data_IF_165743810876
#
_entry.id   IF_165743810876
#
_cell.length_a   1.000
_cell.length_b   1.000
_cell.length_c   1.000
_cell.angle_alpha   90.00
_cell.angle_beta   90.00
_cell.angle_gamma   90.00
#
_symmetry.space_group_name_H-M   'P 1'
#
loop_
_entity.id
_entity.type
_entity.pdbx_description
1 polymer ?
#
# COMPACT_ATOMS: atom_id res chain seq x y z
N UNK A 1 3.74 37.10 16.93
CA UNK A 1 2.67 36.93 17.03
C UNK A 1 2.52 35.65 16.24
N UNK A 2 3.18 34.00 16.55
CA UNK A 2 2.63 33.02 15.95
C UNK A 2 2.41 31.39 16.38
N UNK A 3 1.44 31.99 17.41
CA UNK A 3 0.79 30.94 18.48
C UNK A 3 -0.91 31.02 18.21
N UNK A 4 -1.16 30.28 17.51
CA UNK A 4 -2.57 30.09 16.47
C UNK A 4 -2.94 29.19 15.31
N UNK A 5 -2.38 27.77 15.48
CA UNK A 5 -2.48 27.15 14.57
C UNK A 5 -3.16 25.46 14.61
N UNK A 6 -2.40 24.70 15.78
CA UNK A 6 -2.16 23.47 16.12
C UNK A 6 -3.46 23.13 16.65
N UNK A 7 -4.73 23.01 16.23
CA UNK A 7 -5.41 22.40 17.44
C UNK A 7 -6.64 22.29 16.60
N UNK A 8 -6.24 21.39 15.19
CA UNK A 8 -7.21 20.67 14.57
C UNK A 8 -7.08 19.02 14.40
N UNK A 9 -7.85 18.19 14.60
CA UNK A 9 -8.21 16.62 14.87
C UNK A 9 -7.63 16.56 13.28
N UNK A 10 -7.97 17.86 12.43
CA UNK A 10 -8.04 17.37 10.79
C UNK A 10 -6.45 17.32 10.39
N UNK A 11 -5.26 17.80 10.93
CA UNK A 11 -3.97 17.44 10.84
C UNK A 11 -3.81 16.16 10.62
N UNK A 12 -3.83 14.98 11.94
CA UNK A 12 -4.08 13.50 12.13
C UNK A 12 -4.43 12.98 10.66
N UNK A 13 -5.85 13.47 9.95
CA UNK A 13 -6.55 13.05 9.39
C UNK A 13 -6.04 12.47 7.85
N UNK A 14 -5.45 13.73 7.63
CA UNK A 14 -4.41 13.80 6.38
C UNK A 14 -3.01 12.41 6.25
N UNK A 15 -2.56 12.56 7.38
CA UNK A 15 -1.77 11.42 7.30
C UNK A 15 -1.73 10.18 7.79
N UNK A 16 -3.20 9.74 8.42
CA UNK A 16 -3.29 8.37 8.28
C UNK A 16 -4.23 7.89 7.23
N UNK A 17 -4.76 8.87 6.36
CA UNK A 17 -5.29 8.39 5.07
C UNK A 17 -4.91 7.89 3.82
N UNK A 18 -3.79 7.83 3.81
CA UNK A 18 -3.04 7.37 2.33
C UNK A 18 -2.26 6.62 2.41
N UNK A 19 -1.40 6.89 3.60
CA UNK A 19 -0.57 5.17 3.97
C UNK A 19 -1.61 3.92 4.91
N UNK A 20 -1.46 4.77 5.62
CA UNK A 20 -2.41 3.81 6.81
C UNK A 20 -3.47 3.29 5.60
N UNK A 21 -4.26 4.03 4.91
CA UNK A 21 -5.62 3.56 3.76
C UNK A 21 -4.83 2.40 3.26
N UNK A 22 -3.90 2.72 2.66
CA UNK A 22 -3.21 1.78 1.79
C UNK A 22 -2.47 0.29 2.11
N UNK A 23 -2.36 0.44 3.31
CA UNK A 23 -1.75 -0.53 4.31
C UNK A 23 -3.36 -1.29 4.52
N UNK A 24 -4.07 -0.68 5.13
CA UNK A 24 -4.95 -1.18 5.41
C UNK A 24 -5.96 -1.50 4.53
N UNK A 25 -6.41 -1.04 3.46
CA UNK A 25 -6.81 -1.71 1.92
C UNK A 25 -6.36 -3.03 1.30
N UNK A 26 -4.96 -3.28 1.32
CA UNK A 26 -3.95 -4.04 1.47
C UNK A 26 -4.21 -5.33 1.87
N UNK A 27 -4.63 -5.08 3.66
CA UNK A 27 -4.55 -6.07 5.16
C UNK A 27 -6.04 -6.62 4.90
N UNK A 28 -7.29 -5.66 4.30
CA UNK A 28 -8.10 -6.00 4.39
C UNK A 28 -8.62 -6.73 3.29
N UNK A 29 -7.52 -6.29 1.98
CA UNK A 29 -7.48 -7.51 0.95
C UNK A 29 -7.54 -8.54 1.03
N UNK A 30 -6.24 -8.92 1.84
CA UNK A 30 -5.46 -10.21 2.26
C UNK A 30 -5.91 -10.96 3.24
N UNK A 31 -7.11 -10.13 4.13
CA UNK A 31 -8.47 -10.75 5.00
C UNK A 31 -9.70 -11.26 4.16
N UNK A 32 -9.52 -11.16 3.05
CA UNK A 32 -10.63 -11.01 2.14
C UNK A 32 -10.70 -12.43 1.03
N UNK A 33 -9.91 -13.89 1.53
CA UNK A 33 -10.04 -14.81 1.18
C UNK A 33 -11.43 -15.35 1.59
N UNK A 34 -11.72 -14.82 2.30
CA UNK A 34 -13.81 -15.17 2.71
C UNK A 34 -14.85 -13.92 2.03
N UNK A 35 -14.75 -13.14 0.80
CA UNK A 35 -15.86 -13.23 0.05
C UNK A 35 -17.02 -11.76 0.80
N UNK A 36 -16.21 -10.64 0.98
CA UNK A 36 -16.87 -9.57 1.15
C UNK A 36 -16.00 -8.53 0.95
N UNK A 37 -16.80 -7.26 -0.11
CA UNK A 37 -15.73 -6.49 -0.10
C UNK A 37 -15.46 -5.19 0.69
N UNK A 38 -14.44 -4.76 0.77
CA UNK A 38 -14.39 -4.04 2.53
C UNK A 38 -13.97 -2.89 2.26
N UNK A 39 -13.64 -1.99 1.25
CA UNK A 39 -12.92 -0.84 0.48
C UNK A 39 -14.17 0.48 1.64
N UNK A 40 -15.38 0.02 1.69
CA UNK A 40 -16.94 0.72 2.10
C UNK A 40 -16.46 0.74 3.75
N UNK A 41 -16.20 -0.44 4.16
CA UNK A 41 -16.42 -0.46 5.66
C UNK A 41 -15.24 -0.01 6.60
N UNK A 42 -13.85 0.24 5.76
CA UNK A 42 -12.72 0.90 6.73
C UNK A 42 -12.67 2.46 6.76
N UNK A 43 -13.64 2.74 5.14
CA UNK A 43 -13.76 4.09 5.08
C UNK A 43 -14.83 5.02 5.57
N UNK A 44 -15.64 3.95 6.79
CA UNK A 44 -16.08 4.39 7.49
C UNK A 44 -16.28 5.12 8.94
N UNK A 45 -14.48 3.75 8.56
CA UNK A 45 -14.18 3.60 10.60
C UNK A 45 -13.30 5.04 10.77
N UNK A 46 -13.95 5.75 11.42
CA UNK A 46 -12.66 7.13 11.56
C UNK A 46 -12.01 7.04 13.25
N UNK A 47 -11.99 5.81 13.73
CA UNK A 47 -11.36 5.74 15.39
C UNK A 47 -10.10 4.97 14.59
N UNK A 48 -8.58 5.86 15.30
CA UNK A 48 -7.52 5.27 14.27
C UNK A 48 -7.04 4.36 15.48
N UNK A 49 -7.45 4.20 16.97
CA UNK A 49 -7.13 3.47 17.57
C UNK A 49 -7.91 2.00 17.42
N UNK A 50 -8.84 1.78 16.72
CA UNK A 50 -9.59 0.51 16.60
C UNK A 50 -8.83 0.39 15.11
N UNK A 51 -8.16 1.28 13.75
CA UNK A 51 -7.41 0.82 13.07
C UNK A 51 -6.23 -0.07 13.32
N UNK A 52 -5.37 0.68 14.52
CA UNK A 52 -4.61 0.51 14.86
C UNK A 52 -4.97 -0.56 15.45
N UNK A 53 -5.29 -1.19 16.13
CA UNK A 53 -5.59 -2.71 16.70
C UNK A 53 -5.75 -3.94 15.49
N UNK A 54 -6.64 -2.91 14.71
CA UNK A 54 -6.77 -4.40 13.45
C UNK A 54 -5.26 -4.51 12.76
N UNK A 55 -4.75 -3.22 12.53
CA UNK A 55 -3.72 -3.83 12.04
C UNK A 55 -2.47 -4.68 12.66
N UNK A 56 -2.46 -4.33 13.98
CA UNK A 56 -1.53 -5.04 15.16
C UNK A 56 -2.21 -6.66 14.84
N UNK A 57 -3.57 -7.01 14.64
CA UNK A 57 -4.20 -8.30 15.15
C UNK A 57 -3.91 -9.23 13.77
N UNK A 58 -3.91 -8.41 12.68
CA UNK A 58 -3.81 -8.85 11.79
C UNK A 58 -2.60 -9.78 11.28
N UNK A 59 -1.15 -9.28 11.81
CA UNK A 59 -0.04 -9.82 11.44
C UNK A 59 0.55 -10.39 13.00
N UNK A 60 -0.30 -10.25 14.05
CA UNK A 60 -0.60 -11.45 14.75
C UNK A 60 -1.05 -12.32 14.55
N UNK A 61 -2.19 -12.23 13.93
CA UNK A 61 -3.07 -13.24 13.47
C UNK A 61 -2.01 -14.35 12.44
N UNK A 62 -1.14 -14.10 11.45
CA UNK A 62 -0.49 -14.12 10.60
C UNK A 62 -0.39 -16.06 10.91
N UNK A 63 -0.55 -17.14 9.58
CA UNK A 63 0.09 -18.76 10.51
C UNK A 63 1.95 -18.33 10.53
N UNK A 64 2.25 -17.98 9.66
CA UNK A 64 3.53 -17.07 9.74
C UNK A 64 4.17 -16.29 10.19
N UNK A 65 5.30 -15.87 11.53
CA UNK A 65 5.00 -14.26 11.76
C UNK A 65 5.79 -13.70 10.00
N UNK A 66 5.42 -12.05 10.10
CA UNK A 66 6.01 -11.16 9.48
C UNK A 66 7.69 -11.11 8.96
N UNK A 67 7.81 -11.14 9.70
CA UNK A 67 9.25 -11.94 10.33
C UNK A 67 9.34 -13.50 10.47
N UNK A 68 9.84 -14.18 9.53
CA UNK A 68 9.99 -15.09 9.68
C UNK A 68 10.66 -16.10 10.99
N UNK A 69 10.16 -17.18 11.52
CA UNK A 69 11.52 -17.79 13.13
C UNK A 69 12.81 -17.89 12.56
N UNK A 70 12.90 -18.47 11.03
CA UNK A 70 14.13 -18.46 10.73
C UNK A 70 15.32 -17.37 10.72
N UNK A 71 15.10 -15.68 11.14
CA UNK A 71 15.57 -14.73 11.37
C UNK A 71 15.70 -14.62 12.58
N UNK A 72 14.75 -15.02 13.52
CA UNK A 72 14.44 -14.07 15.27
C UNK A 72 16.00 -14.05 15.54
N UNK A 73 17.17 -15.01 15.87
CA UNK A 73 18.44 -15.03 16.04
C UNK A 73 18.96 -14.09 15.68
N UNK A 74 19.13 -13.96 14.29
CA UNK A 74 19.72 -12.83 13.58
C UNK A 74 19.02 -11.20 14.27
N UNK A 75 17.67 -11.18 14.64
CA UNK A 75 17.33 -10.32 14.62
C UNK A 75 18.06 -9.83 15.98
N UNK A 76 18.14 -10.54 17.12
CA UNK A 76 18.16 -10.51 18.34
C UNK A 76 20.34 -10.21 18.48
N UNK A 77 20.83 -11.08 18.08
CA UNK A 77 21.81 -10.86 17.46
C UNK A 77 22.27 -9.10 16.99
N UNK A 78 21.73 -8.98 16.03
CA UNK A 78 21.87 -7.13 15.48
C UNK A 78 21.26 -6.32 16.76
N UNK A 79 20.70 -6.68 17.56
CA UNK A 79 20.11 -5.71 18.30
C UNK A 79 20.68 -5.77 19.35
N UNK A 80 21.33 -6.56 19.75
CA UNK A 80 22.26 -6.98 20.85
C UNK A 80 24.16 -5.51 20.53
N UNK A 81 23.83 -5.80 18.90
CA UNK A 81 25.24 -4.77 18.90
C UNK A 81 24.89 -3.67 18.50
N UNK A 82 23.77 -3.22 18.82
CA UNK A 82 23.30 -1.94 19.12
C UNK A 82 23.40 -1.50 20.38
N UNK A 83 23.94 -0.26 20.37
CA UNK A 83 24.03 0.36 22.09
C UNK A 83 22.96 1.46 22.06
N UNK A 84 22.87 1.84 23.53
CA UNK A 84 22.00 2.82 23.83
C UNK A 84 20.58 2.80 23.19
N UNK A 85 19.71 3.23 24.24
CA UNK A 85 18.18 4.09 23.98
C UNK A 85 18.05 4.98 23.33
N UNK A 86 17.08 5.37 22.64
CA UNK A 86 16.88 6.39 21.44
C UNK A 86 18.08 7.18 21.32
N UNK A 87 18.23 7.70 22.00
CA UNK A 87 19.67 9.20 22.41
C UNK A 87 20.52 8.84 22.34
N UNK A 88 21.26 7.71 22.55
CA UNK A 88 22.67 7.15 22.40
C UNK A 88 23.35 6.39 21.31
N UNK A 89 23.25 7.03 20.25
CA UNK A 89 23.60 6.39 19.58
C UNK A 89 24.86 6.53 18.61
N UNK A 90 25.36 5.25 18.28
CA UNK A 90 26.74 5.32 17.92
C UNK A 90 26.56 5.24 16.36
N UNK A 91 27.04 6.37 14.95
CA UNK A 91 26.55 5.86 14.01
C UNK A 91 27.58 5.00 13.35
N UNK A 92 28.50 4.61 13.82
CA UNK A 92 29.18 3.30 13.12
C UNK A 92 28.25 1.85 13.49
N UNK A 93 28.42 1.96 14.77
CA UNK A 93 27.52 0.38 14.97
C UNK A 93 26.33 0.64 14.32
N UNK A 94 25.62 1.63 14.04
CA UNK A 94 24.20 1.73 13.06
C UNK A 94 24.17 1.98 11.70
N UNK A 95 25.42 2.18 11.39
CA UNK A 95 25.60 1.99 9.75
C UNK A 95 25.65 0.33 9.91
N UNK A 96 26.44 -0.28 10.67
CA UNK A 96 27.11 -2.20 10.44
C UNK A 96 25.79 -2.43 10.65
N UNK A 97 24.61 -2.56 11.51
CA UNK A 97 23.48 -3.04 11.99
C UNK A 97 22.01 -2.98 10.76
N UNK A 98 22.50 -1.43 9.73
CA UNK A 98 22.18 -1.34 9.04
C UNK A 98 21.84 -1.66 7.72
N UNK A 99 23.47 -2.54 7.37
CA UNK A 99 23.60 -3.36 6.31
C UNK A 99 23.25 -4.82 7.06
N UNK A 100 23.53 -5.41 7.82
CA UNK A 100 23.08 -6.41 8.48
C UNK A 100 21.58 -6.79 8.16
N UNK A 101 20.90 -5.49 8.51
CA UNK A 101 19.15 -5.58 8.62
C UNK A 101 18.96 -5.83 7.25
N UNK A 102 19.40 -4.96 6.48
CA UNK A 102 19.61 -5.12 4.67
C UNK A 102 19.45 -6.89 4.52
N UNK A 103 20.66 -7.03 4.90
CA UNK A 103 21.17 -8.72 4.00
C UNK A 103 19.88 -9.73 4.46
N UNK A 104 19.49 -9.37 5.95
CA UNK A 104 18.64 -10.13 6.28
C UNK A 104 17.27 -10.06 6.01
N UNK A 105 16.77 -9.15 5.59
CA UNK A 105 15.64 -8.91 4.40
C UNK A 105 15.84 -9.28 3.27
N UNK A 106 16.86 -9.12 2.37
CA UNK A 106 16.90 -9.71 0.92
C UNK A 106 17.11 -11.25 1.06
N UNK A 107 16.93 -11.98 1.94
CA UNK A 107 16.60 -13.38 2.36
C UNK A 107 15.51 -14.04 2.52
N UNK A 108 14.08 -12.72 2.65
CA UNK A 108 13.05 -13.14 2.74
C UNK A 108 12.50 -13.24 1.58
N UNK A 109 11.00 -13.88 1.81
CA UNK A 109 10.48 -14.20 0.82
C UNK A 109 9.85 -12.49 0.12
N UNK A 110 9.35 -12.07 -1.38
CA UNK A 110 9.25 -10.75 -1.98
C UNK A 110 8.34 -10.26 -1.49
N UNK A 111 7.24 -11.25 -0.89
CA UNK A 111 5.91 -10.59 -0.13
C UNK A 111 6.06 -10.51 1.50
N UNK A 112 6.69 -11.17 1.65
CA UNK A 112 6.84 -10.62 3.08
C UNK A 112 7.82 -9.34 3.30
N UNK A 113 9.18 -8.95 2.24
CA UNK A 113 9.79 -7.82 2.31
C UNK A 113 8.63 -6.50 1.79
N UNK A 114 8.02 -6.98 0.63
CA UNK A 114 7.53 -5.54 0.65
C UNK A 114 6.04 -5.32 1.86
N UNK A 115 5.88 -6.67 2.38
CA UNK A 115 4.82 -5.89 3.93
C UNK A 115 5.88 -5.31 4.79
N UNK A 116 7.13 -5.88 5.07
CA UNK A 116 7.98 -5.06 6.29
C UNK A 116 8.25 -3.85 5.75
N UNK A 117 8.73 -3.36 4.28
CA UNK A 117 9.15 -2.39 3.87
C UNK A 117 8.13 -1.15 3.95
N UNK A 118 6.48 -1.41 3.52
CA UNK A 118 5.06 -0.84 3.71
C UNK A 118 4.94 -0.91 5.20
N UNK A 119 5.23 -1.41 6.05
CA UNK A 119 4.36 -1.08 7.30
C UNK A 119 5.58 -0.45 8.29
N UNK A 120 7.05 -0.85 8.60
CA UNK A 120 7.73 0.18 8.85
C UNK A 120 8.03 1.65 8.14
N UNK A 121 7.68 1.78 6.53
CA UNK A 121 7.87 2.86 6.48
C UNK A 121 6.35 3.76 6.48
N UNK A 122 5.63 3.32 6.73
CA UNK A 122 4.05 3.75 7.63
C UNK A 122 4.86 4.13 8.66
N UNK A 123 4.85 3.21 9.38
CA UNK A 123 5.19 3.55 11.04
C UNK A 123 6.20 4.54 11.26
N UNK A 124 7.26 4.92 10.32
CA UNK A 124 8.36 5.95 10.39
C UNK A 124 7.54 7.13 9.90
N UNK A 125 6.74 7.49 9.08
CA UNK A 125 5.40 8.81 8.96
C UNK A 125 4.89 8.71 10.56
N UNK A 126 4.34 7.67 10.82
CA UNK A 126 4.32 8.02 12.31
C UNK A 126 4.54 8.46 13.62
N UNK A 127 5.84 8.20 13.81
CA UNK A 127 6.99 8.36 14.15
C UNK A 127 7.47 9.78 14.34
N UNK A 128 7.35 10.48 12.96
CA UNK A 128 7.55 11.97 12.75
C UNK A 128 6.50 13.22 13.22
N UNK A 129 5.54 12.28 13.64
CA UNK A 129 4.49 12.75 14.39
C UNK A 129 4.37 12.63 16.12
N UNK A 130 5.35 12.70 16.35
CA UNK A 130 5.92 12.29 18.20
C UNK A 130 5.27 13.04 19.10
N UNK A 131 5.35 14.52 18.60
CA UNK A 131 4.97 15.51 19.44
C UNK A 131 3.49 16.04 19.46
N UNK A 132 2.80 15.04 18.85
CA UNK A 132 1.24 14.93 18.64
C UNK A 132 0.73 13.34 19.18
N UNK A 133 1.65 12.41 18.56
CA UNK A 133 0.80 10.91 18.96
C UNK A 133 1.60 10.14 20.41
N UNK A 134 2.76 10.91 20.99
CA UNK A 134 3.56 10.51 21.94
C UNK A 134 4.39 9.26 21.46
N UNK A 135 3.89 8.45 20.47
CA UNK A 135 4.95 7.43 19.74
C UNK A 135 6.16 7.64 19.42
N UNK A 136 7.37 6.91 19.86
CA UNK A 136 8.47 7.55 19.33
C UNK A 136 8.23 6.10 18.30
N UNK A 137 9.94 6.31 17.76
CA UNK A 137 9.74 4.83 17.02
C UNK A 137 10.29 3.73 17.73
N UNK A 138 11.17 4.31 18.84
CA UNK A 138 11.35 2.85 19.51
C UNK A 138 9.81 2.30 20.58
N UNK A 139 8.82 2.98 20.84
CA UNK A 139 7.64 3.56 21.38
C UNK A 139 6.78 2.33 20.64
N UNK A 140 7.28 2.83 19.04
CA UNK A 140 6.46 1.77 17.79
C UNK A 140 6.84 0.53 17.99
N UNK A 141 8.32 0.64 17.88
CA UNK A 141 9.36 -0.38 17.42
C UNK A 141 8.68 -1.87 18.57
N UNK A 142 8.84 -1.73 20.31
CA UNK A 142 8.11 -2.20 21.15
C UNK A 142 6.27 -2.71 20.93
N UNK A 143 6.01 -1.62 20.46
CA UNK A 143 4.29 -2.55 20.16
C UNK A 143 4.64 -3.57 19.32
N UNK A 144 4.98 -2.87 17.98
CA UNK A 144 5.31 -3.98 17.25
C UNK A 144 5.74 -5.44 17.16
N UNK A 145 6.95 -5.66 17.97
CA UNK A 145 7.39 -6.88 18.35
C UNK A 145 6.95 -8.02 17.85
N UNK A 146 5.63 -7.94 19.59
CA UNK A 146 5.06 -8.97 19.35
C UNK A 146 4.25 -9.51 17.95
N UNK A 147 4.12 -8.56 17.47
CA UNK A 147 2.62 -8.74 16.19
C UNK A 147 3.77 -8.87 15.01
N UNK A 148 5.29 -9.30 15.11
CA UNK A 148 5.89 -9.05 13.84
C UNK A 148 7.03 -10.74 13.65
N UNK A 149 7.22 -10.82 14.83
CA UNK A 149 8.20 -11.45 15.09
C UNK A 149 7.64 -12.59 16.05
N UNK A 150 7.76 -13.91 16.00
CA UNK A 150 7.59 -15.24 16.95
C UNK A 150 8.80 -16.29 16.82
N UNK A 151 9.03 -16.35 18.93
CA UNK A 151 10.15 -17.18 18.60
C UNK A 151 9.44 -19.07 18.47
N UNK A 152 10.63 -19.47 18.29
CA UNK A 152 10.18 -20.70 17.89
C UNK A 152 9.95 -21.64 19.03
N UNK A 153 9.24 -22.65 18.55
CA UNK A 153 8.49 -23.26 19.68
C UNK A 153 9.50 -24.23 21.36
N UNK A 154 10.58 -24.26 21.04
CA UNK A 154 11.58 -24.88 21.72
C UNK A 154 12.08 -23.68 22.99
N UNK A 155 11.63 -22.13 22.56
CA UNK A 155 12.42 -20.76 23.57
C UNK A 155 11.22 -20.68 24.84
N UNK A 156 12.12 -21.15 25.74
CA UNK A 156 11.42 -20.55 26.72
C UNK A 156 10.59 -19.24 26.79
N UNK A 157 9.57 -18.73 27.26
CA UNK A 157 8.79 -17.73 27.37
C UNK A 157 9.81 -16.76 28.38
N UNK A 158 10.50 -16.83 29.24
CA UNK A 158 11.30 -15.82 30.00
C UNK A 158 12.63 -15.29 28.85
N UNK A 159 13.35 -16.45 28.55
CA UNK A 159 13.97 -15.58 26.98
C UNK A 159 13.54 -15.39 26.12
N UNK A 160 12.13 -15.76 25.52
CA UNK A 160 11.45 -14.59 24.52
C UNK A 160 11.30 -13.21 24.94
N UNK A 161 10.80 -13.37 26.00
CA UNK A 161 10.32 -12.20 26.62
C UNK A 161 12.23 -10.93 26.87
N UNK A 162 13.12 -11.58 27.06
CA UNK A 162 14.29 -10.78 27.08
C UNK A 162 15.30 -10.25 25.80
N UNK A 163 14.51 -11.07 24.72
CA UNK A 163 14.75 -11.23 23.15
C UNK A 163 14.10 -9.74 22.91
N UNK A 164 12.58 -9.63 23.35
CA UNK A 164 11.88 -8.44 22.97
C UNK A 164 12.28 -6.94 22.93
N UNK A 165 13.43 -6.93 23.65
CA UNK A 165 14.37 -5.50 23.78
C UNK A 165 15.31 -5.50 22.60
N UNK A 166 16.25 -6.24 22.28
CA UNK A 166 17.35 -6.01 21.28
C UNK A 166 16.51 -6.53 20.01
N UNK A 167 15.52 -7.51 19.94
CA UNK A 167 14.70 -6.92 19.00
C UNK A 167 14.08 -5.96 18.67
N UNK A 168 13.76 -5.20 19.15
CA UNK A 168 13.05 -3.74 19.13
C UNK A 168 13.97 -2.53 18.66
N UNK A 169 15.14 -3.13 19.37
CA UNK A 169 16.48 -2.09 18.37
C UNK A 169 16.66 -2.13 17.30
N UNK A 170 16.55 -3.38 16.40
CA UNK A 170 16.49 -3.81 15.25
C UNK A 170 15.33 -2.66 14.35
N UNK A 171 14.11 -3.31 15.12
CA UNK A 171 13.12 -3.11 14.28
C UNK A 171 13.02 -1.47 14.38
N UNK A 172 13.29 -0.59 15.86
CA UNK A 172 13.89 0.81 15.56
C UNK A 172 14.54 1.35 14.64
N UNK A 173 15.77 0.98 14.64
CA UNK A 173 16.44 1.26 13.33
C UNK A 173 15.68 1.26 11.93
N UNK A 174 15.20 -0.02 11.89
CA UNK A 174 14.07 -0.08 10.37
C UNK A 174 13.08 1.24 10.47
N UNK A 175 12.62 1.26 11.09
CA UNK A 175 11.92 2.59 11.67
C UNK A 175 11.88 4.28 11.39
N UNK A 176 13.50 4.46 11.62
CA UNK A 176 14.08 5.28 11.28
C UNK A 176 14.74 5.40 10.03
N UNK A 177 14.97 4.16 9.42
CA UNK A 177 15.92 4.53 8.24
C UNK A 177 15.26 3.70 7.16
N UNK A 178 13.57 3.67 6.58
CA UNK A 178 13.46 3.31 5.79
C UNK A 178 13.65 3.47 4.15
N UNK A 179 14.40 4.72 4.11
CA UNK A 179 15.07 4.88 2.54
C UNK A 179 15.93 3.78 2.43
N UNK A 180 17.12 3.70 3.75
CA UNK A 180 18.15 2.63 3.15
C UNK A 180 17.78 1.08 3.37
N UNK A 181 17.03 1.05 3.86
CA UNK A 181 16.27 -0.64 3.56
C UNK A 181 14.94 -0.50 2.03
N UNK A 182 14.70 0.00 2.11
CA UNK A 182 13.92 0.37 0.61
C UNK A 182 15.07 0.54 -0.75
N UNK A 183 16.32 1.40 -0.65
CA UNK A 183 17.74 0.54 -1.36
C UNK A 183 17.86 -0.77 -1.40
N UNK A 184 17.38 -1.64 -0.88
CA UNK A 184 17.30 -3.08 -1.71
C UNK A 184 16.89 -3.61 -2.79
N UNK A 185 15.58 -2.80 -2.68
CA UNK A 185 14.19 -3.54 -3.89
C UNK A 185 15.34 -2.71 -5.14
N UNK A 186 16.06 -1.79 -5.60
CA UNK A 186 16.80 -1.34 -6.73
C UNK A 186 18.18 -2.08 -7.66
N UNK A 187 18.42 -2.91 -6.88
CA UNK A 187 19.43 -3.61 -7.72
C UNK A 187 18.54 -4.43 -9.24
N UNK A 188 18.01 -4.19 -10.23
CA UNK A 188 17.67 -4.58 -11.73
C UNK A 188 19.26 -4.97 -11.79
N UNK A 189 19.54 -6.54 -12.21
CA UNK A 189 20.73 -6.85 -12.62
C UNK A 189 20.48 -6.78 -14.23
N UNK A 190 21.21 -6.23 -14.88
CA UNK A 190 21.41 -6.83 -15.94
C UNK A 190 22.24 -8.04 -16.16
N UNK A 191 21.71 -9.10 -17.00
CA UNK A 191 22.22 -10.10 -17.83
C UNK A 191 21.37 -10.90 -18.28
N UNK A 192 21.44 -10.45 -19.79
CA UNK A 192 20.97 -11.41 -20.74
C UNK A 192 21.79 -12.64 -21.45
N UNK A 193 21.19 -13.86 -20.79
CA UNK A 193 20.76 -15.10 -22.31
C UNK A 193 19.81 -16.09 -21.46
N UNK A 194 19.04 -16.54 -22.32
CA UNK A 194 18.62 -18.05 -22.71
C UNK A 194 18.01 -18.83 -21.55
N UNK A 195 16.43 -18.76 -21.93
CA UNK A 195 15.85 -19.95 -22.21
C UNK A 195 14.52 -20.81 -21.12
N UNK A 196 13.82 -19.91 -21.05
CA UNK A 196 12.86 -20.77 -20.73
C UNK A 196 11.57 -19.38 -20.65
N UNK A 197 10.29 -19.88 -22.03
CA UNK A 197 9.54 -18.68 -22.18
C UNK A 197 7.98 -18.69 -21.42
N UNK A 198 7.33 -17.46 -20.83
CA UNK A 198 6.40 -17.68 -20.60
C UNK A 198 5.13 -17.25 -21.62
N UNK A 199 4.77 -18.00 -21.97
CA UNK A 199 3.27 -17.78 -23.33
C UNK A 199 2.98 -16.22 -23.29
N UNK A 200 2.93 -16.31 -24.81
CA UNK A 200 2.74 -15.28 -25.32
C UNK A 200 1.70 -14.61 -26.12
N UNK A 201 0.42 -14.08 -25.80
CA UNK A 201 -1.12 -14.42 -26.49
C UNK A 201 -0.90 -13.67 -27.67
N UNK A 202 -1.45 -13.94 -28.53
CA UNK A 202 -1.46 -13.26 -29.97
C UNK A 202 -2.30 -12.00 -30.24
N UNK A 203 -1.17 -10.95 -30.68
CA UNK A 203 -2.03 -9.64 -31.12
C UNK A 203 -2.87 -9.79 -32.46
N UNK A 204 -4.25 -9.09 -32.09
CA UNK A 204 -5.08 -9.25 -33.16
C UNK A 204 -4.52 -7.99 -34.44
N UNK A 205 -4.81 -8.37 -35.19
CA UNK A 205 -4.44 -8.33 -36.89
C UNK A 205 -5.26 -6.81 -37.65
N UNK A 206 -3.95 -5.63 -37.84
CA UNK A 206 -4.36 -4.59 -38.48
C UNK A 206 -5.58 -4.72 -39.62
N UNK A 207 -6.34 -3.73 -40.06
CA UNK A 207 -7.05 -3.67 -40.74
C UNK A 207 -6.53 -2.69 -41.32
N UNK A 208 -6.28 -2.99 -43.02
CA UNK A 208 -6.18 -1.94 -43.75
C UNK A 208 -6.23 -0.66 -44.35
N UNK A 209 -5.70 0.26 -44.59
CA UNK A 209 -5.45 1.29 -45.50
C UNK A 209 -6.36 1.69 -46.37
N UNK A 210 -7.12 2.36 -46.22
CA UNK A 210 -8.23 3.33 -47.41
C UNK A 210 -8.29 4.87 -47.51
N UNK A 211 -7.36 5.78 -48.25
CA UNK A 211 -7.13 7.29 -48.10
C UNK A 211 -8.24 8.05 -48.57
N UNK A 212 -8.03 9.41 -47.50
CA UNK A 212 -8.21 10.78 -48.09
C UNK A 212 -8.23 12.06 -47.46
N UNK A 213 -6.76 12.56 -47.02
CA UNK A 213 -6.88 13.97 -47.21
C UNK A 213 -7.98 15.15 -45.89
N UNK A 214 -7.61 15.74 -45.54
CA UNK A 214 -6.73 17.31 -45.94
C UNK A 214 -6.36 18.20 -44.27
N UNK A 215 -5.35 18.68 -44.42
CA UNK A 215 -4.53 19.35 -43.27
C UNK A 215 -5.50 19.79 -42.26
N UNK A 216 -4.45 20.28 -41.04
CA UNK A 216 -4.96 21.35 -40.03
C UNK A 216 -3.67 20.63 -38.74
N UNK A 217 -2.86 21.99 -38.12
CA UNK A 217 -2.15 21.78 -37.32
C UNK A 217 -3.01 21.41 -35.96
N UNK A 218 -2.38 21.06 -34.75
CA UNK A 218 -3.02 20.65 -33.48
C UNK A 218 -3.53 21.68 -32.08
N UNK A 219 -4.88 21.51 -32.65
CA UNK A 219 -5.40 22.13 -31.12
C UNK A 219 -5.09 21.54 -30.14
N UNK A 220 -4.88 22.35 -28.97
CA UNK A 220 -4.73 21.86 -27.53
C UNK A 220 -5.46 21.62 -26.96
N UNK A 221 -5.51 20.13 -26.37
CA UNK A 221 -6.62 19.68 -25.30
C UNK A 221 -8.00 19.30 -25.61
N UNK A 222 -8.16 18.55 -26.54
CA UNK A 222 -9.32 17.39 -26.73
C UNK A 222 -8.93 16.08 -26.03
N UNK A 223 -9.82 15.56 -25.02
CA UNK A 223 -9.25 14.04 -25.06
C UNK A 223 -10.25 13.19 -25.77
N UNK A 224 -9.72 12.13 -26.07
CA UNK A 224 -10.00 11.39 -26.72
C UNK A 224 -11.31 10.98 -26.65
N UNK A 225 -12.15 10.81 -28.00
CA UNK A 225 -14.22 11.05 -27.89
C UNK A 225 -14.28 9.41 -26.89
N UNK A 226 -14.69 9.65 -25.43
CA UNK A 226 -15.06 8.57 -24.59
C UNK A 226 -16.64 7.68 -25.14
N UNK A 227 -16.64 6.67 -25.48
CA UNK A 227 -17.46 6.07 -25.90
C UNK A 227 -18.68 5.82 -25.17
N UNK A 228 -19.93 5.73 -25.11
CA UNK A 228 -21.22 5.78 -24.21
C UNK A 228 -21.73 4.41 -24.26
N UNK A 229 -22.37 3.83 -23.57
CA UNK A 229 -23.53 3.51 -23.61
C UNK A 229 -24.68 3.16 -22.65
N UNK A 230 -25.66 2.90 -22.87
CA UNK A 230 -27.05 3.52 -22.02
C UNK A 230 -28.20 1.89 -22.04
N UNK A 231 -28.41 2.04 -20.92
CA UNK A 231 -29.77 1.00 -20.96
C UNK A 231 -31.16 1.63 -21.45
N UNK A 232 -31.74 0.74 -22.31
CA UNK A 232 -33.15 1.10 -22.78
C UNK A 232 -33.56 -0.03 -23.29
N UNK A 233 -35.16 0.02 -22.47
CA UNK A 233 -35.72 -1.43 -22.15
C UNK A 233 -35.13 -2.50 -21.70
N UNK A 234 -34.33 -2.35 -20.98
CA UNK A 234 -33.28 -3.84 -20.47
C UNK A 234 -32.46 -3.89 -21.25
N UNK A 235 -32.09 -3.51 -22.75
CA UNK A 235 -31.27 -3.72 -23.16
C UNK A 235 -30.20 -2.43 -23.49
N UNK A 236 -28.48 -3.12 -23.50
CA UNK A 236 -27.51 -2.17 -23.44
C UNK A 236 -27.44 -1.73 -25.34
N UNK A 237 -27.46 -0.68 -25.55
CA UNK A 237 -27.30 0.67 -26.34
C UNK A 237 -26.13 1.39 -26.68
N UNK A 238 -25.31 1.05 -27.93
CA UNK A 238 -24.02 1.97 -27.88
C UNK A 238 -23.12 1.08 -28.87
N UNK A 239 -21.76 1.72 -29.00
CA UNK A 239 -21.46 2.93 -28.26
C UNK A 239 -21.31 4.13 -29.03
N UNK A 240 -22.27 5.40 -28.47
CA UNK A 240 -22.37 6.58 -28.96
C UNK A 240 -21.72 7.57 -28.31
N UNK A 241 -21.48 8.44 -29.10
CA UNK A 241 -20.28 9.76 -28.36
C UNK A 241 -21.50 10.69 -27.26
N UNK A 242 -20.51 11.23 -26.07
CA UNK A 242 -21.59 12.04 -25.22
C UNK A 242 -22.45 12.91 -25.42
N UNK A 243 -22.21 13.40 -26.58
CA UNK A 243 -23.09 14.72 -27.62
C UNK A 243 -24.43 13.47 -28.02
N UNK A 244 -24.40 12.68 -28.51
CA UNK A 244 -25.43 12.10 -28.73
C UNK A 244 -26.12 11.42 -27.25
N UNK A 245 -25.81 11.21 -26.67
CA UNK A 245 -26.44 10.56 -25.34
C UNK A 245 -27.25 11.81 -24.95
N UNK A 246 -26.38 13.29 -24.48
CA UNK A 246 -27.18 14.26 -24.55
C UNK A 246 -28.62 14.94 -25.53
N UNK A 247 -28.67 14.50 -26.64
CA UNK A 247 -30.05 14.03 -27.57
C UNK A 247 -31.08 13.35 -27.00
N UNK A 248 -30.12 11.83 -26.52
CA UNK A 248 -30.78 11.13 -26.63
C UNK A 248 -31.69 11.41 -25.17
N UNK A 249 -31.76 11.77 -24.23
CA UNK A 249 -32.29 12.61 -23.07
C UNK A 249 -33.24 13.93 -23.72
N UNK A 250 -32.78 15.26 -24.32
CA UNK A 250 -33.58 15.69 -24.86
C UNK A 250 -34.95 15.28 -25.58
N UNK A 251 -34.89 14.27 -26.46
CA UNK A 251 -35.28 13.01 -27.05
C UNK A 251 -36.83 12.51 -26.36
N UNK A 252 -35.96 12.32 -25.17
CA UNK A 252 -36.89 11.51 -24.17
C UNK A 252 -36.91 9.59 -24.07
N UNK A 253 -35.51 9.36 -24.66
CA UNK A 253 -35.27 8.59 -25.11
C UNK A 253 -34.97 7.25 -23.77
N UNK A 254 -33.90 8.18 -23.00
CA UNK A 254 -33.25 7.98 -21.86
C UNK A 254 -33.67 9.05 -20.69
N UNK A 255 -33.92 8.64 -19.46
CA UNK A 255 -34.29 9.46 -18.75
C UNK A 255 -32.97 9.59 -17.79
N UNK A 256 -32.91 10.34 -16.45
CA UNK A 256 -32.29 11.20 -15.42
C UNK A 256 -31.67 9.52 -14.78
N UNK A 257 -32.47 8.79 -14.72
CA UNK A 257 -32.70 7.65 -13.80
C UNK A 257 -31.99 6.67 -14.98
N UNK A 258 -31.90 7.20 -15.95
CA UNK A 258 -31.09 5.57 -16.82
C UNK A 258 -30.03 5.37 -16.79
N UNK A 259 -29.65 3.97 -16.65
CA UNK A 259 -28.18 3.34 -16.41
C UNK A 259 -27.00 3.54 -17.70
N UNK A 260 -26.26 4.37 -17.73
CA UNK A 260 -25.39 4.72 -18.46
C UNK A 260 -23.87 3.91 -17.99
N UNK A 261 -22.50 3.92 -19.16
CA UNK A 261 -21.17 3.23 -18.99
C UNK A 261 -20.60 3.91 -20.13
N UNK A 262 -19.62 4.64 -19.19
CA UNK A 262 -18.67 5.42 -20.01
C UNK A 262 -17.06 4.19 -20.25
N UNK A 263 -16.73 4.34 -21.58
CA UNK A 263 -15.68 2.86 -21.40
C UNK A 263 -14.19 3.41 -20.60
N UNK A 264 -14.05 2.15 -20.18
CA UNK A 264 -13.35 2.19 -18.73
C UNK A 264 -13.67 2.66 -17.53
N UNK A 265 -15.32 3.11 -17.01
CA UNK A 265 -15.81 2.98 -16.07
C UNK A 265 -16.03 1.40 -15.10
N UNK A 266 -15.88 1.67 -13.83
CA UNK A 266 -16.29 -0.20 -13.53
C UNK A 266 -18.03 -0.56 -13.20
N UNK A 267 -18.74 0.22 -13.21
CA UNK A 267 -19.58 -0.17 -13.24
C UNK A 267 -21.16 0.96 -14.05
N UNK A 268 -22.18 0.32 -14.23
CA UNK A 268 -22.82 1.14 -15.15
C UNK A 268 -23.64 1.80 -13.64
N UNK A 269 -23.49 3.24 -14.38
CA UNK A 269 -24.02 4.36 -13.46
C UNK A 269 -24.99 4.65 -13.82
N UNK A 270 -26.45 5.53 -12.96
CA UNK A 270 -26.99 6.17 -13.09
C UNK A 270 -26.59 7.40 -13.91
N UNK A 271 -27.58 8.41 -15.34
CA UNK A 271 -26.95 9.82 -15.70
C UNK A 271 -27.20 10.55 -14.75
N UNK A 272 -28.03 10.70 -13.61
CA UNK A 272 -28.15 11.89 -13.15
C UNK A 272 -26.53 11.33 -12.34
N UNK A 273 -26.12 11.10 -12.28
CA UNK A 273 -24.56 10.82 -11.13
C UNK A 273 -23.38 11.11 -12.12
N UNK A 274 -23.62 11.38 -13.28
CA UNK A 274 -22.63 11.14 -14.35
C UNK A 274 -22.25 12.55 -14.51
#
# INVERSE_FOLDING_TARGET
>A
GRQRLFRCPLCLFFLFSFTAFKLALRLVAVAQLEGNSPTESVSRCYDAHVLATCLKKFYCRLPEPLLPTEVYDRLVDIGNCLTGDEGERDDGKDTAATLQLKQLLALLPRVNVTNVLELFTFLSEVAKLESTTRMSAWNLALVFVPNVVRAGADLPAESELADMNPIAKALCLIIQRPKEMLSLAVSEGSDDSDGDAPLRLPSPLEPTRSESSAVSAPDRGRAAPVNWWYLQAGQQMGPVPASQLVSLLDTGTISTASYVYCEGALEWTPLAQV
#
